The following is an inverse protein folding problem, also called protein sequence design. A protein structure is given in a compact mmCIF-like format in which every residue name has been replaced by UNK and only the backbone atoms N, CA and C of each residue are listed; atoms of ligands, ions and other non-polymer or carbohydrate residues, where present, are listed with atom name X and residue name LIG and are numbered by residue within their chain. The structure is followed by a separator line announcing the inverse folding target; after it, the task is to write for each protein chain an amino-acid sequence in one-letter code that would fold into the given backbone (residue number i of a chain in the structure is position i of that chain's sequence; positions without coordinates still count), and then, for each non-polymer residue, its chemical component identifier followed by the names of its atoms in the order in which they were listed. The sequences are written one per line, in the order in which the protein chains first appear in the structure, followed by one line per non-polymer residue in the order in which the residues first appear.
data_IF_196991571435
#
_entry.id   IF_196991571435
#
_cell.length_a   1.000
_cell.length_b   1.000
_cell.length_c   1.000
_cell.angle_alpha   90.00
_cell.angle_beta   90.00
_cell.angle_gamma   90.00
#
_symmetry.space_group_name_H-M   'P 1'
#
loop_
_entity.id
_entity.type
_entity.pdbx_description
1 polymer ?
#
# COMPACT_ATOMS: atom_id res chain seq x y z
N UNK A 1 52.36 6.71 -22.76
CA UNK A 1 52.24 7.39 -21.20
C UNK A 1 50.58 6.73 -20.25
N UNK A 2 50.57 5.61 -20.34
CA UNK A 2 49.02 5.08 -19.89
C UNK A 2 48.34 5.66 -19.11
N UNK A 3 47.50 6.26 -18.88
CA UNK A 3 46.82 7.01 -17.54
C UNK A 3 46.26 5.60 -16.65
N UNK A 4 45.98 5.39 -15.09
CA UNK A 4 45.52 4.76 -14.66
C UNK A 4 43.52 5.34 -14.88
N UNK A 5 42.92 4.39 -15.42
CA UNK A 5 41.49 4.42 -14.73
C UNK A 5 41.38 4.27 -13.42
N UNK A 6 41.30 5.44 -13.14
CA UNK A 6 40.72 5.22 -11.19
C UNK A 6 39.68 4.35 -11.78
N UNK A 7 39.13 3.63 -11.14
CA UNK A 7 37.84 2.94 -9.89
C UNK A 7 37.84 3.98 -8.99
N UNK A 8 37.20 5.21 -9.37
CA UNK A 8 36.55 5.78 -8.37
C UNK A 8 35.53 4.45 -7.26
N UNK A 9 35.82 3.80 -6.46
CA UNK A 9 34.77 3.45 -5.54
C UNK A 9 34.01 4.21 -5.25
N UNK A 10 32.52 4.75 -5.93
CA UNK A 10 31.89 5.43 -5.75
C UNK A 10 30.78 4.18 -5.21
N UNK A 11 30.14 4.55 -3.83
CA UNK A 11 29.26 3.99 -2.83
C UNK A 11 28.24 3.54 -3.93
N UNK A 12 27.82 2.94 -4.73
CA UNK A 12 26.32 2.72 -4.75
C UNK A 12 25.28 3.03 -4.00
N UNK A 13 24.32 3.37 -4.60
CA UNK A 13 23.34 3.72 -3.84
C UNK A 13 22.44 2.33 -3.56
N UNK A 14 22.48 1.76 -2.41
CA UNK A 14 21.21 0.62 -2.47
C UNK A 14 20.09 0.85 -2.37
N UNK A 15 19.15 0.32 -2.47
CA UNK A 15 17.82 -0.13 -3.09
C UNK A 15 17.34 -0.40 -1.97
N UNK A 16 16.12 0.41 -1.06
CA UNK A 16 15.14 -0.62 0.07
C UNK A 16 14.69 -2.10 -0.40
N UNK A 17 14.56 -2.88 0.85
CA UNK A 17 13.94 -3.87 0.51
C UNK A 17 12.81 -3.82 -0.12
N UNK A 18 11.48 -4.91 -0.81
CA UNK A 18 10.22 -4.47 -0.87
C UNK A 18 9.44 -5.79 -0.30
N UNK A 19 8.57 -5.39 0.60
CA UNK A 19 7.80 -6.50 1.16
C UNK A 19 6.63 -6.85 0.79
N UNK A 20 6.06 -5.45 -0.09
CA UNK A 20 4.53 -6.09 -0.14
C UNK A 20 3.70 -4.83 0.89
N UNK A 21 4.49 -3.81 1.87
CA UNK A 21 3.94 -3.06 3.09
C UNK A 21 3.64 -1.68 2.01
N UNK A 22 4.64 -1.30 1.70
CA UNK A 22 4.40 -0.11 1.30
C UNK A 22 4.05 -0.04 0.20
N UNK A 23 3.71 1.30 -0.17
CA UNK A 23 3.13 1.22 -1.77
C UNK A 23 4.17 0.91 -3.09
N UNK A 24 3.54 0.06 -3.95
CA UNK A 24 4.44 -0.17 -5.27
C UNK A 24 4.91 1.02 -6.21
N UNK A 25 4.07 1.97 -6.13
CA UNK A 25 4.42 3.48 -6.94
C UNK A 25 5.57 3.76 -6.30
N UNK A 26 5.50 4.10 -4.67
CA UNK A 26 6.66 4.61 -4.07
C UNK A 26 7.97 4.10 -4.02
N UNK A 27 7.70 2.71 -4.42
CA UNK A 27 8.93 1.84 -4.03
C UNK A 27 9.69 2.12 -5.66
N UNK A 28 8.51 1.97 -6.44
CA UNK A 28 9.50 1.72 -7.95
C UNK A 28 9.61 2.84 -8.23
N UNK A 29 9.66 4.50 -7.94
CA UNK A 29 9.78 5.93 -8.07
C UNK A 29 11.75 5.77 -7.17
N UNK A 30 11.64 5.20 -5.98
CA UNK A 30 12.71 4.95 -5.09
C UNK A 30 13.61 4.48 -6.26
N UNK A 31 13.55 3.49 -6.31
CA UNK A 31 14.30 2.21 -7.32
C UNK A 31 14.60 2.98 -8.11
N UNK A 32 13.83 3.60 -9.25
CA UNK A 32 14.52 3.75 -10.39
C UNK A 32 15.32 4.82 -10.16
N UNK A 33 15.49 6.39 -9.28
CA UNK A 33 15.71 7.83 -8.93
C UNK A 33 17.30 6.49 -8.35
N UNK A 34 17.33 5.29 -7.77
CA UNK A 34 18.72 4.76 -6.99
C UNK A 34 19.26 4.46 -8.78
N UNK A 35 18.62 3.41 -9.96
CA UNK A 35 18.65 2.46 -10.51
C UNK A 35 19.50 3.67 -11.75
N UNK A 36 18.61 5.24 -11.95
CA UNK A 36 19.30 6.07 -12.68
C UNK A 36 20.78 6.76 -12.23
N UNK A 37 21.07 6.96 -10.95
CA UNK A 37 22.23 7.40 -10.54
C UNK A 37 22.93 6.60 -9.68
N UNK A 38 22.98 5.07 -10.02
CA UNK A 38 24.07 3.96 -10.69
C UNK A 38 24.51 3.71 -11.76
N UNK A 39 23.38 5.02 -12.91
CA UNK A 39 23.30 3.89 -14.32
C UNK A 39 23.29 2.47 -14.34
N UNK A 40 22.25 2.18 -13.54
CA UNK A 40 21.94 0.40 -14.21
C UNK A 40 21.38 -0.12 -15.43
N UNK A 41 22.00 -0.41 -15.94
CA UNK A 41 21.24 -1.66 -17.49
C UNK A 41 20.08 -2.01 -17.07
N UNK A 42 19.12 -2.58 -17.85
CA UNK A 42 18.14 -3.54 -17.70
C UNK A 42 18.57 -4.68 -16.95
N UNK A 43 19.45 -5.59 -16.76
CA UNK A 43 19.85 -6.65 -16.34
C UNK A 43 20.39 -6.22 -15.29
N UNK A 44 21.15 -5.13 -14.78
CA UNK A 44 21.14 -4.67 -13.30
C UNK A 44 19.98 -4.40 -12.55
N UNK A 45 19.06 -3.24 -13.15
CA UNK A 45 17.83 -2.91 -12.75
C UNK A 45 17.24 -4.59 -12.16
N UNK A 46 16.85 -5.49 -13.11
CA UNK A 46 16.08 -6.64 -13.07
C UNK A 46 17.06 -7.64 -11.74
N UNK A 47 18.26 -7.83 -12.00
CA UNK A 47 18.79 -8.19 -10.73
C UNK A 47 18.96 -7.79 -9.51
N UNK A 48 19.03 -6.59 -9.09
CA UNK A 48 18.63 -5.54 -8.09
C UNK A 48 17.56 -5.87 -7.52
N UNK A 49 16.39 -5.75 -8.04
CA UNK A 49 14.62 -5.89 -7.87
C UNK A 49 14.80 -7.32 -7.30
N UNK A 50 15.29 -8.62 -8.50
CA UNK A 50 14.99 -9.42 -7.62
C UNK A 50 15.52 -9.73 -6.37
N UNK A 51 16.94 -9.11 -5.82
CA UNK A 51 17.55 -9.29 -4.60
C UNK A 51 16.93 -8.23 -4.11
N UNK A 52 15.99 -7.29 -4.15
CA UNK A 52 15.22 -6.62 -3.29
C UNK A 52 14.19 -6.81 -2.76
N UNK A 53 13.22 -8.13 -3.61
CA UNK A 53 12.03 -8.38 -3.19
C UNK A 53 12.31 -9.77 -1.88
N UNK A 54 11.20 -8.98 -0.98
CA UNK A 54 11.63 -9.91 0.53
C UNK A 54 9.64 -10.36 0.57
N UNK A 55 9.83 -11.80 1.64
CA UNK A 55 8.27 -11.47 1.88
C UNK A 55 7.47 -12.43 0.96
N UNK A 56 6.16 -11.47 1.04
CA UNK A 56 4.88 -12.01 -0.34
C UNK A 56 5.60 -11.22 -1.42
N UNK A 57 6.02 -10.49 -1.75
CA UNK A 57 6.75 -9.79 -2.70
C UNK A 57 7.49 -10.94 -3.55
N UNK A 58 8.16 -11.73 -2.96
CA UNK A 58 9.10 -12.15 -3.63
C UNK A 58 8.29 -13.58 -4.57
N UNK A 59 7.44 -13.86 -4.28
CA UNK A 59 6.41 -14.63 -4.35
C UNK A 59 5.79 -14.75 -6.06
N UNK A 60 5.99 -13.46 -6.05
CA UNK A 60 5.79 -12.62 -7.66
C UNK A 60 6.84 -13.82 -8.68
N UNK A 61 7.51 -13.77 -8.30
CA UNK A 61 8.63 -14.26 -9.14
C UNK A 61 8.17 -16.14 -9.69
N UNK A 62 7.73 -16.79 -8.41
CA UNK A 62 7.47 -18.08 -8.77
C UNK A 62 5.65 -18.00 -10.38
N UNK A 63 4.96 -16.82 -10.55
CA UNK A 63 4.27 -16.71 -11.60
C UNK A 63 5.34 -16.14 -13.23
N UNK A 64 6.40 -15.87 -12.83
CA UNK A 64 7.39 -15.19 -13.76
C UNK A 64 8.30 -16.55 -14.46
N UNK A 65 8.00 -16.72 -15.74
CA UNK A 65 9.26 -18.13 -16.33
C UNK A 65 10.72 -17.98 -16.29
N UNK A 66 11.06 -18.59 -15.83
CA UNK A 66 12.83 -18.18 -15.34
C UNK A 66 13.84 -17.77 -16.67
N UNK A 67 13.02 -18.08 -18.08
CA UNK A 67 13.62 -17.42 -19.35
C UNK A 67 13.43 -15.70 -19.31
N UNK A 68 12.61 -15.28 -18.18
CA UNK A 68 12.25 -13.95 -18.01
C UNK A 68 12.67 -13.02 -17.06
N UNK A 69 13.56 -13.82 -15.99
CA UNK A 69 13.95 -13.60 -14.45
C UNK A 69 14.78 -12.10 -14.62
N UNK A 70 15.36 -12.24 -15.99
CA UNK A 70 16.32 -11.22 -16.23
C UNK A 70 16.18 -9.74 -17.03
N UNK A 71 14.42 -9.99 -17.20
CA UNK A 71 14.06 -8.74 -17.66
C UNK A 71 12.69 -7.92 -16.57
N UNK A 72 13.70 -6.58 -16.45
CA UNK A 72 12.65 -5.72 -16.38
C UNK A 72 11.83 -5.19 -16.26
N UNK A 73 11.24 -5.13 -17.26
CA UNK A 73 9.87 -4.93 -18.17
C UNK A 73 8.97 -5.76 -17.47
N UNK A 74 9.25 -7.06 -17.67
CA UNK A 74 8.28 -8.37 -17.34
C UNK A 74 8.61 -8.27 -15.78
N UNK A 75 9.16 -8.16 -14.69
CA UNK A 75 9.28 -8.26 -13.37
C UNK A 75 8.56 -6.57 -13.08
N UNK A 76 8.46 -5.83 -13.45
CA UNK A 76 7.49 -4.65 -13.25
C UNK A 76 6.04 -4.68 -13.77
N UNK A 77 6.09 -5.44 -14.80
CA UNK A 77 4.42 -5.86 -15.13
C UNK A 77 3.96 -7.06 -14.21
N UNK A 78 4.80 -8.03 -13.59
CA UNK A 78 4.15 -8.76 -12.65
C UNK A 78 3.79 -8.20 -11.54
N UNK A 79 4.53 -7.39 -10.82
CA UNK A 79 4.45 -6.23 -9.69
C UNK A 79 3.46 -5.18 -9.94
N UNK A 80 3.13 -4.69 -10.88
CA UNK A 80 2.34 -4.00 -11.39
C UNK A 80 0.83 -4.63 -11.18
N UNK A 81 1.16 -6.15 -11.46
CA UNK A 81 -0.52 -6.70 -11.17
C UNK A 81 -0.66 -7.30 -10.36
N UNK A 82 0.37 -7.55 -9.16
CA UNK A 82 0.33 -8.02 -8.27
C UNK A 82 0.18 -6.84 -6.80
N UNK A 83 0.63 -5.74 -7.06
CA UNK A 83 1.13 -4.92 -6.20
C UNK A 83 0.63 -3.13 -6.78
N UNK A 84 0.32 -2.75 -8.05
CA UNK A 84 -0.53 -1.38 -8.50
C UNK A 84 -1.64 -1.41 -8.42
N UNK A 85 -1.61 0.00 -7.81
CA UNK A 85 -2.42 0.70 -7.47
C UNK A 85 -4.13 -0.06 -7.32
N UNK A 86 -4.27 -0.13 -8.88
CA UNK A 86 -6.09 -1.01 -9.18
C UNK A 86 -6.01 -2.02 -8.11
N UNK A 87 -5.31 -3.12 -8.03
CA UNK A 87 -5.21 -4.10 -7.27
C UNK A 87 -5.18 -3.85 -5.85
N UNK A 88 -4.12 -3.34 -5.88
CA UNK A 88 -4.72 -2.84 -4.21
C UNK A 88 -5.71 -1.95 -3.78
N UNK A 89 -6.76 -0.56 -4.60
CA UNK A 89 -7.72 -0.38 -4.51
C UNK A 89 -8.47 -1.70 -4.30
N UNK A 90 -8.44 -2.80 -5.02
CA UNK A 90 -9.23 -3.79 -4.45
C UNK A 90 -9.28 -4.50 -3.00
N UNK A 91 -7.90 -4.80 -2.71
CA UNK A 91 -7.40 -5.06 -1.51
C UNK A 91 -8.14 -4.74 -0.54
N UNK A 92 -7.82 -3.29 -0.51
CA UNK A 92 -8.16 -1.90 0.23
C UNK A 92 -10.15 -1.62 0.93
N UNK A 93 -10.35 -1.81 -0.79
CA UNK A 93 -11.40 -2.03 -0.55
C UNK A 93 -12.61 -3.21 0.04
N UNK A 94 -11.84 -4.31 0.25
CA UNK A 94 -12.47 -5.75 0.39
C UNK A 94 -12.17 -5.89 1.74
N UNK A 95 -10.87 -5.37 2.57
CA UNK A 95 -10.46 -4.89 3.83
C UNK A 95 -11.80 -3.69 4.70
N UNK A 96 -12.04 -2.92 3.94
CA UNK A 96 -13.06 -2.29 4.63
C UNK A 96 -14.12 -2.29 4.48
N UNK A 97 -14.36 -2.95 3.17
CA UNK A 97 -16.45 -3.76 3.61
C UNK A 97 -15.60 -4.84 4.90
N UNK A 98 -15.02 -5.71 4.43
CA UNK A 98 -15.02 -6.75 6.12
C UNK A 98 -14.29 -5.83 7.42
N UNK A 99 -14.81 -5.00 7.42
CA UNK A 99 -13.86 -4.47 8.81
C UNK A 99 -14.82 -4.93 9.73
N UNK A 100 -14.28 -5.36 10.98
CA UNK A 100 -15.23 -5.30 12.09
C UNK A 100 -14.56 -4.47 13.31
N UNK A 101 -14.84 -4.30 14.50
CA UNK A 101 -14.27 -3.60 15.36
C UNK A 101 -13.47 -5.62 16.48
N UNK A 102 -12.30 -4.89 16.84
CA UNK A 102 -11.37 -6.09 17.27
C UNK A 102 -11.83 -6.25 18.62
N UNK A 103 -11.35 -7.37 19.79
CA UNK A 103 -11.64 -8.03 21.24
C UNK A 103 -10.64 -6.80 21.55
N UNK A 104 -10.77 -5.76 22.55
CA UNK A 104 -10.02 -4.61 23.33
C UNK A 104 -10.19 -3.39 22.02
N UNK A 105 -10.00 -3.11 20.82
CA UNK A 105 -9.39 -2.56 19.85
C UNK A 105 -10.40 -0.99 20.30
N UNK A 106 -10.24 -0.06 20.87
CA UNK A 106 -10.49 1.11 20.80
C UNK A 106 -11.34 1.67 19.77
N UNK A 107 -12.51 2.74 19.95
CA UNK A 107 -13.61 3.24 18.38
C UNK A 107 -12.28 4.26 18.01
N UNK A 108 -11.45 4.97 19.06
CA UNK A 108 -10.77 5.62 17.52
C UNK A 108 -9.79 4.75 16.93
N UNK A 109 -9.13 3.52 17.49
CA UNK A 109 -8.16 2.71 16.70
C UNK A 109 -9.33 2.42 15.59
N UNK A 110 -10.03 1.65 15.71
CA UNK A 110 -10.75 1.51 14.33
C UNK A 110 -11.52 2.52 13.66
N UNK A 111 -11.73 4.02 13.98
CA UNK A 111 -11.90 4.76 13.10
C UNK A 111 -10.74 5.26 12.43
N UNK A 112 -9.93 5.27 12.74
CA UNK A 112 -8.57 5.99 12.50
C UNK A 112 -7.98 4.62 11.42
N UNK A 113 -8.63 3.35 11.25
CA UNK A 113 -8.09 2.63 10.36
C UNK A 113 -9.23 2.53 9.02
N UNK A 114 -10.43 2.70 9.70
CA UNK A 114 -11.43 3.12 8.53
C UNK A 114 -11.08 4.39 7.44
N UNK A 115 -10.60 5.18 8.37
CA UNK A 115 -10.33 6.75 7.63
C UNK A 115 -8.91 6.07 6.12
N UNK A 116 -8.28 5.17 7.13
CA UNK A 116 -7.04 5.48 6.07
C UNK A 116 -7.21 4.26 5.33
N UNK A 117 -8.49 3.37 5.59
CA UNK A 117 -8.87 2.01 4.63
C UNK A 117 -9.61 2.49 3.21
N UNK A 118 -10.95 3.87 3.72
CA UNK A 118 -11.39 4.71 2.87
C UNK A 118 -10.30 5.16 2.04
N UNK A 119 -9.21 6.01 2.46
CA UNK A 119 -8.47 7.08 1.71
C UNK A 119 -7.67 6.41 0.84
N UNK A 120 -7.35 4.97 0.90
CA UNK A 120 -6.51 3.80 0.28
C UNK A 120 -7.56 2.89 -1.21
N UNK A 121 -8.70 3.23 -0.54
CA UNK A 121 -9.82 2.11 -1.26
C UNK A 121 -10.07 3.37 -2.53
N UNK A 122 -10.21 4.98 -2.17
CA UNK A 122 -10.82 5.82 -3.01
C UNK A 122 -9.95 6.82 -3.14
N UNK A 123 -8.81 6.78 -3.56
CA UNK A 123 -7.82 7.99 -3.42
C UNK A 123 -8.34 9.38 -4.34
N UNK A 124 -9.05 8.86 -5.24
CA UNK A 124 -9.75 10.16 -6.38
C UNK A 124 -11.15 10.46 -6.43
N UNK A 125 -11.75 9.65 -5.17
CA UNK A 125 -13.27 10.32 -5.17
C UNK A 125 -13.12 11.79 -4.08
N UNK A 126 -14.21 12.34 -4.55
CA UNK A 126 -14.76 13.65 -3.51
C UNK A 126 -14.88 13.14 -2.02
N UNK A 127 -14.42 14.27 -1.23
CA UNK A 127 -14.33 13.69 0.38
C UNK A 127 -15.58 13.77 1.01
N UNK A 128 -16.73 14.19 0.39
CA UNK A 128 -18.16 13.49 0.77
C UNK A 128 -18.85 12.00 0.69
N UNK A 129 -18.32 11.66 -0.45
CA UNK A 129 -18.24 10.00 -0.88
C UNK A 129 -17.79 9.60 0.64
N UNK A 130 -16.27 9.73 0.50
CA UNK A 130 -15.43 9.14 1.80
C UNK A 130 -15.84 9.83 2.73
N UNK A 131 -16.07 10.42 3.05
CA UNK A 131 -16.96 10.45 4.41
C UNK A 131 -18.25 9.97 5.15
N UNK A 132 -18.99 9.65 4.02
CA UNK A 132 -20.07 8.29 3.83
C UNK A 132 -19.91 6.94 3.77
N UNK A 133 -18.58 6.98 3.27
CA UNK A 133 -18.19 5.51 2.73
C UNK A 133 -17.99 5.06 4.47
N UNK A 134 -17.15 6.04 5.13
CA UNK A 134 -16.36 5.81 6.30
C UNK A 134 -17.26 5.59 7.31
N UNK A 135 -18.23 6.60 7.60
CA UNK A 135 -19.01 6.56 8.41
C UNK A 135 -20.23 5.09 8.18
N UNK A 136 -20.57 4.65 7.07
CA UNK A 136 -20.98 3.65 7.09
C UNK A 136 -20.67 2.36 7.29
N UNK A 137 -19.23 1.91 7.38
CA UNK A 137 -18.14 1.42 7.71
C UNK A 137 -18.16 1.20 9.05
N UNK A 138 -18.11 2.23 9.46
CA UNK A 138 -17.75 2.70 11.03
C UNK A 138 -19.28 2.53 11.81
N UNK A 139 -20.11 2.63 11.39
CA UNK A 139 -21.28 2.15 12.07
C UNK A 139 -21.70 0.26 12.25
N UNK A 140 -21.24 0.01 10.64
CA UNK A 140 -21.58 -1.60 10.60
C UNK A 140 -20.53 -2.46 11.62
N UNK A 141 -19.00 -1.40 11.68
CA UNK A 141 -18.02 -2.28 11.93
C UNK A 141 -17.94 -2.27 13.61
N UNK A 142 -18.82 -1.68 14.40
CA UNK A 142 -18.75 -1.37 15.77
C UNK A 142 -19.38 -3.15 16.33
N UNK A 143 -19.14 -3.38 17.54
CA UNK A 143 -19.52 -4.64 18.14
C UNK A 143 -20.56 -4.39 19.10
N UNK A 144 -20.85 -2.89 19.56
CA UNK A 144 -21.77 -2.96 20.33
C UNK A 144 -22.93 -1.83 19.85
N UNK A 145 -24.19 -3.22 19.98
CA UNK A 145 -25.53 -3.23 19.07
C UNK A 145 -26.01 -1.82 19.68
N UNK A 146 -26.05 -1.00 20.86
CA UNK A 146 -26.68 -0.30 21.31
C UNK A 146 -26.34 1.01 20.92
N UNK A 147 -24.68 1.31 20.90
CA UNK A 147 -23.87 2.42 20.10
C UNK A 147 -24.14 2.51 18.61
N UNK A 148 -24.52 1.23 17.96
CA UNK A 148 -24.83 1.54 16.45
C UNK A 148 -26.36 1.72 16.55
N UNK A 149 -26.91 1.19 17.15
CA UNK A 149 -28.82 2.11 16.89
C UNK A 149 -28.46 3.04 17.37
N UNK A 150 -27.43 4.05 18.22
CA UNK A 150 -27.78 4.84 18.50
C UNK A 150 -27.05 5.98 17.04
N UNK A 151 -26.26 5.75 16.70
CA UNK A 151 -25.61 6.42 15.84
C UNK A 151 -26.24 6.02 14.89
N UNK A 152 -27.17 5.35 14.29
CA UNK A 152 -28.10 5.17 13.20
C UNK A 152 -29.62 6.15 13.50
N UNK A 153 -29.67 6.04 14.80
CA UNK A 153 -30.70 7.37 14.71
C UNK A 153 -30.11 8.74 14.84
N UNK A 154 -29.07 8.85 14.61
CA UNK A 154 -28.28 9.98 14.77
C UNK A 154 -27.98 11.07 13.21
N UNK A 155 -28.45 12.39 13.09
CA UNK A 155 -28.46 12.83 11.85
C UNK A 155 -26.64 13.41 11.38
N UNK A 156 -25.92 11.90 11.98
CA UNK A 156 -24.73 12.27 11.69
C UNK A 156 -24.15 12.10 10.34
N UNK A 157 -23.55 13.29 9.73
CA UNK A 157 -23.07 12.61 8.22
C UNK A 157 -21.36 12.91 8.31
N UNK A 158 -21.00 12.60 9.23
CA UNK A 158 -19.09 12.78 9.22
C UNK A 158 -18.66 11.78 10.11
N UNK A 159 -17.69 10.87 10.02
CA UNK A 159 -16.91 9.62 10.59
C UNK A 159 -16.60 10.27 12.12
N UNK A 160 -16.35 11.70 12.11
CA UNK A 160 -15.82 12.52 13.39
C UNK A 160 -16.62 12.55 14.53
N UNK A 161 -17.83 12.98 13.56
CA UNK A 161 -19.10 13.14 14.96
C UNK A 161 -19.50 12.07 15.20
N UNK A 162 -19.46 10.59 15.06
CA UNK A 162 -19.45 9.77 14.92
C UNK A 162 -18.70 9.39 16.42
N UNK A 163 -17.45 9.49 15.80
CA UNK A 163 -16.53 9.12 17.08
C UNK A 163 -16.86 9.66 18.06
N UNK A 164 -17.31 11.00 17.83
CA UNK A 164 -16.89 11.81 19.24
C UNK A 164 -18.11 11.59 20.15
N UNK A 165 -19.48 10.99 19.35
CA UNK A 165 -20.50 10.54 19.89
C UNK A 165 -20.38 9.34 20.79
N UNK A 166 -19.79 8.32 19.75
CA UNK A 166 -19.19 6.98 20.86
C UNK A 166 -18.35 7.20 21.85
N UNK A 167 -17.76 8.47 22.32
CA UNK A 167 -17.13 8.75 23.23
C UNK A 167 -17.79 9.36 24.49
N UNK A 168 -19.14 9.38 24.54
CA UNK A 168 -19.82 9.70 25.89
C UNK A 168 -20.79 8.94 26.08
#
# INVERSE_FOLDING_TARGET
MAMPLDHASGKTLKVPAFDGEMSWNVYKTQFEAAATSNCWNGKERATALILALRGSAAEVLQTIPAENHFNYEVLVSALDLSYGEEHMKQIYRSQLRNRTQRSGESIQQLAQDIERLTLLSYPTSDPEHRDETALDTFIKALRDSELKQSLLLSDKRKLKDAVAHSLF
#
